data_IF_430749314932
#
_entry.id   IF_430749314932
#
_cell.length_a   1.000
_cell.length_b   1.000
_cell.length_c   1.000
_cell.angle_alpha   90.00
_cell.angle_beta   90.00
_cell.angle_gamma   90.00
#
_symmetry.space_group_name_H-M   'P 1'
#
loop_
_entity.id
_entity.type
_entity.pdbx_description
1 polymer ?
#
# COMPACT_ATOMS: atom_id res chain seq x y z
N UNK A 1 -17.39 -14.79 4.64
CA UNK A 1 -16.19 -14.48 4.73
C UNK A 1 -16.00 -12.94 4.70
N UNK A 2 -15.57 -11.87 5.94
CA UNK A 2 -15.31 -10.95 5.83
C UNK A 2 -14.08 -11.01 5.27
N UNK A 3 -13.36 -9.80 3.83
CA UNK A 3 -12.30 -9.71 3.26
C UNK A 3 -11.36 -8.91 4.32
N UNK A 4 -10.52 -9.71 5.75
CA UNK A 4 -10.13 -9.33 6.31
C UNK A 4 -9.03 -8.46 5.90
N UNK A 5 -7.96 -8.47 4.33
CA UNK A 5 -7.47 -7.87 3.38
C UNK A 5 -7.91 -6.36 3.50
N UNK A 6 -9.05 -5.83 3.02
CA UNK A 6 -9.25 -4.78 2.63
C UNK A 6 -9.07 -3.68 3.86
N UNK A 7 -9.29 -4.22 5.31
CA UNK A 7 -9.66 -3.51 6.41
C UNK A 7 -8.37 -3.11 6.81
N UNK A 8 -6.99 -4.30 6.83
CA UNK A 8 -5.70 -3.85 7.18
C UNK A 8 -5.30 -2.92 5.89
N UNK A 9 -5.20 -2.71 4.86
CA UNK A 9 -4.61 -2.17 3.76
C UNK A 9 -5.12 -0.82 4.28
N UNK A 10 -6.44 -0.64 4.46
CA UNK A 10 -6.86 0.49 4.76
C UNK A 10 -6.38 1.34 6.10
N UNK A 11 -6.26 0.40 6.85
CA UNK A 11 -5.82 0.98 8.29
C UNK A 11 -4.21 1.58 8.04
N UNK A 12 -3.37 1.22 7.08
CA UNK A 12 -1.84 1.49 6.79
C UNK A 12 -1.93 3.09 6.41
N UNK A 13 -3.04 3.74 5.89
CA UNK A 13 -2.98 4.66 5.03
C UNK A 13 -2.70 5.57 6.01
N UNK A 14 -3.70 5.93 6.98
CA UNK A 14 -3.05 6.92 8.07
C UNK A 14 -1.76 7.35 9.06
N UNK A 15 -1.05 5.94 9.13
CA UNK A 15 0.12 5.66 9.63
C UNK A 15 1.39 6.07 8.63
N UNK A 16 1.08 5.95 7.33
CA UNK A 16 2.21 5.96 6.26
C UNK A 16 2.23 7.61 6.27
N UNK A 17 0.98 8.33 6.13
CA UNK A 17 0.80 9.57 5.81
C UNK A 17 1.33 10.65 7.26
N UNK A 18 0.92 9.97 8.38
CA UNK A 18 1.58 10.72 9.39
C UNK A 18 3.49 10.12 9.23
N UNK A 19 3.56 8.96 9.05
CA UNK A 19 5.28 9.10 8.76
C UNK A 19 6.25 10.00 7.76
N UNK A 20 5.48 10.23 6.76
CA UNK A 20 6.00 10.65 6.05
C UNK A 20 6.05 12.27 5.71
N UNK A 21 5.08 12.50 6.90
CA UNK A 21 5.32 13.79 6.73
C UNK A 21 6.05 14.07 8.30
N UNK A 22 5.92 13.57 9.01
CA UNK A 22 7.04 13.83 9.99
C UNK A 22 8.55 13.58 9.50
N UNK A 23 8.81 12.84 8.50
CA UNK A 23 10.03 12.60 7.97
C UNK A 23 9.91 12.66 6.56
N UNK A 24 9.99 14.26 6.04
CA UNK A 24 10.37 14.62 4.58
C UNK A 24 11.25 14.18 3.40
N UNK A 25 12.61 13.49 4.63
CA UNK A 25 13.57 13.20 3.57
C UNK A 25 13.49 11.45 2.98
N UNK A 26 12.52 10.41 3.72
CA UNK A 26 12.34 8.95 3.57
C UNK A 26 11.34 8.83 2.62
N UNK A 27 11.93 7.69 1.52
CA UNK A 27 10.77 7.50 0.70
C UNK A 27 10.18 6.09 1.14
N UNK A 28 9.15 5.70 0.74
CA UNK A 28 8.11 4.28 1.18
C UNK A 28 7.94 3.69 -0.08
N UNK A 29 8.62 2.62 -0.44
CA UNK A 29 7.72 1.46 -1.72
C UNK A 29 6.44 0.96 -1.24
N UNK A 30 5.52 0.89 -1.45
CA UNK A 30 4.20 0.27 -0.82
C UNK A 30 3.94 -1.13 -1.86
N UNK A 31 4.24 -2.40 -1.88
CA UNK A 31 4.10 -3.58 -2.72
C UNK A 31 2.52 -3.89 -2.36
N UNK A 32 2.00 -4.21 -2.96
CA UNK A 32 0.79 -4.19 -2.67
C UNK A 32 -0.49 -4.80 -4.36
N UNK A 33 -1.84 -5.76 -4.16
CA UNK A 33 -1.90 -5.71 -5.20
C UNK A 33 -2.99 -4.65 -6.06
N UNK A 34 -3.21 -4.68 -7.33
CA UNK A 34 -3.69 -3.37 -7.72
C UNK A 34 -4.46 -2.27 -7.43
N UNK A 35 -5.63 -3.27 -6.83
CA UNK A 35 -6.86 -3.41 -6.30
C UNK A 35 -6.79 -1.92 -5.47
N UNK A 36 -5.59 -1.90 -4.54
CA UNK A 36 -5.35 -0.90 -3.88
C UNK A 36 -4.56 0.31 -3.69
N UNK A 37 -4.24 0.07 -4.94
CA UNK A 37 -3.15 1.49 -5.75
C UNK A 37 -4.00 3.10 -4.98
N UNK A 38 -5.45 2.98 -5.33
CA UNK A 38 -6.01 4.32 -5.30
C UNK A 38 -5.98 4.69 -3.82
N UNK A 39 -5.85 3.75 -2.62
CA UNK A 39 -5.76 4.02 -1.35
C UNK A 39 -4.55 4.98 -1.03
N UNK A 40 -3.64 5.11 -1.52
CA UNK A 40 -2.08 5.75 -1.69
C UNK A 40 -1.71 7.03 -2.48
N UNK A 41 -2.97 7.54 -3.57
CA UNK A 41 -2.67 8.33 -4.35
C UNK A 41 -2.56 9.42 -3.88
N UNK A 42 -1.66 10.32 -3.92
CA UNK A 42 -1.65 11.76 -3.69
C UNK A 42 -1.50 11.94 -2.13
N UNK A 43 -0.53 10.81 -1.88
CA UNK A 43 0.57 10.31 -0.47
C UNK A 43 1.67 10.99 -1.32
N UNK A 44 2.63 11.97 -0.59
CA UNK A 44 3.98 12.46 -0.81
C UNK A 44 4.79 11.21 -0.59
N UNK A 45 5.74 11.34 -0.94
CA UNK A 45 6.97 10.69 -0.80
C UNK A 45 6.60 8.63 -0.39
N UNK A 46 6.03 8.71 -1.36
CA UNK A 46 4.95 7.02 -1.44
C UNK A 46 5.26 6.41 -2.89
N UNK A 47 5.78 5.31 -3.04
CA UNK A 47 5.69 4.92 -4.39
C UNK A 47 4.76 3.54 -4.21
N UNK A 48 3.89 2.78 -5.62
CA UNK A 48 3.27 1.79 -5.10
C UNK A 48 3.98 1.19 -6.35
N UNK A 49 4.33 -0.08 -5.74
CA UNK A 49 4.72 -1.70 -6.59
C UNK A 49 3.52 -2.38 -7.18
N UNK A 50 2.58 -2.83 -7.74
CA UNK A 50 1.78 -3.18 -7.94
C UNK A 50 2.11 -5.12 -7.92
N UNK A 51 1.48 -5.70 -7.47
CA UNK A 51 1.98 -7.09 -7.13
C UNK A 51 1.14 -8.01 -7.84
N UNK A 52 1.19 -8.73 -8.77
CA UNK A 52 0.00 -9.44 -9.13
C UNK A 52 -0.02 -11.06 -9.16
N UNK A 53 -0.99 -11.46 -8.45
CA UNK A 53 -0.43 -13.26 -7.75
C UNK A 53 -0.69 -14.21 -8.84
N UNK A 54 -1.64 -13.58 -10.12
CA UNK A 54 -1.76 -14.49 -11.33
C UNK A 54 -0.88 -15.10 -11.48
N UNK A 55 0.57 -14.92 -11.22
CA UNK A 55 1.83 -15.66 -12.32
C UNK A 55 2.35 -15.99 -11.54
N UNK A 56 1.30 -16.95 -10.26
CA UNK A 56 2.69 -17.97 -9.28
C UNK A 56 1.97 -19.21 -9.22
N UNK A 57 2.23 -20.07 -9.85
CA UNK A 57 1.82 -21.48 -9.65
C UNK A 57 1.33 -22.11 -8.56
N UNK A 58 0.13 -22.94 -9.55
CA UNK A 58 -0.42 -24.03 -8.58
C UNK A 58 1.22 -25.06 -8.24
N UNK A 59 1.79 -25.23 -7.08
CA UNK A 59 2.47 -26.32 -6.44
C UNK A 59 1.10 -26.96 -6.11
#
# INVERSE_FOLDING_TARGET
MRLSAMGDVAMTVPVLRALVNQNPDIRITVVSRKFFKPFFEGIANISFFEFDDNNRHKG
#
